data_IF_142847412781
#
_entry.id   IF_142847412781
#
_cell.length_a   1.000
_cell.length_b   1.000
_cell.length_c   1.000
_cell.angle_alpha   90.00
_cell.angle_beta   90.00
_cell.angle_gamma   90.00
#
_symmetry.space_group_name_H-M   'P 1'
#
loop_
_entity.id
_entity.type
_entity.pdbx_description
1 polymer ?
#
# COMPACT_ATOMS: atom_id res chain seq x y z
N UNK A 1 23.14 -31.32 -24.43
CA UNK A 1 21.48 -31.03 -24.65
C UNK A 1 21.38 -30.44 -22.67
N UNK A 2 20.87 -29.00 -22.79
CA UNK A 2 20.67 -28.14 -21.83
C UNK A 2 19.21 -29.06 -21.04
N UNK A 3 19.55 -29.49 -20.11
CA UNK A 3 18.10 -30.01 -18.87
C UNK A 3 17.83 -28.88 -18.31
N UNK A 4 16.80 -28.64 -18.96
CA UNK A 4 15.91 -27.13 -18.01
C UNK A 4 14.80 -27.94 -17.60
N UNK A 5 14.65 -27.07 -16.04
CA UNK A 5 13.52 -27.43 -15.53
C UNK A 5 12.81 -26.29 -14.92
N UNK A 6 11.41 -26.33 -15.12
CA UNK A 6 10.41 -25.19 -14.80
C UNK A 6 10.54 -24.60 -13.68
N UNK A 7 10.64 -23.50 -12.82
CA UNK A 7 10.20 -22.86 -11.43
C UNK A 7 9.30 -21.76 -11.75
N UNK A 8 8.44 -21.57 -10.46
CA UNK A 8 8.04 -20.44 -10.09
C UNK A 8 9.10 -19.54 -9.15
N UNK A 9 9.27 -18.46 -9.61
CA UNK A 9 10.15 -17.38 -9.06
C UNK A 9 9.26 -16.21 -8.19
N UNK A 10 8.92 -16.28 -6.97
CA UNK A 10 8.53 -15.26 -5.99
C UNK A 10 9.14 -14.36 -5.07
N UNK A 11 9.19 -13.29 -4.87
CA UNK A 11 9.77 -12.32 -3.84
C UNK A 11 8.76 -11.20 -3.22
N UNK A 12 8.84 -10.62 -2.26
CA UNK A 12 7.70 -9.82 -1.14
C UNK A 12 8.45 -8.02 -1.14
N UNK A 13 8.05 -7.30 -1.59
CA UNK A 13 9.10 -5.84 -1.75
C UNK A 13 7.68 -4.74 -0.71
N UNK A 14 8.73 -4.04 -0.18
CA UNK A 14 7.79 -2.85 0.47
C UNK A 14 7.53 -1.76 -0.75
N UNK A 15 6.41 -1.44 -0.65
CA UNK A 15 5.73 -0.19 -1.66
C UNK A 15 5.56 0.86 -0.42
N UNK A 16 6.07 2.05 -1.21
CA UNK A 16 5.46 3.04 -0.67
C UNK A 16 4.45 4.30 -1.84
N UNK A 17 3.52 4.56 -1.23
CA UNK A 17 2.42 5.47 -1.75
C UNK A 17 2.75 6.71 -1.28
N UNK A 18 2.55 7.72 -2.29
CA UNK A 18 1.92 9.13 -2.62
C UNK A 18 1.35 9.60 -3.38
N UNK A 19 0.62 10.67 -2.93
CA UNK A 19 -0.49 11.58 -3.59
C UNK A 19 -0.18 12.91 -3.58
N UNK A 20 -0.32 13.87 -4.43
CA UNK A 20 -0.42 15.50 -3.95
C UNK A 20 -1.88 15.57 -4.30
N UNK A 21 -2.89 15.90 -3.46
CA UNK A 21 -4.28 16.23 -3.82
C UNK A 21 -4.51 17.64 -3.12
N UNK A 22 -5.59 18.15 -4.24
CA UNK A 22 -6.52 19.51 -3.73
C UNK A 22 -7.60 18.65 -2.93
N UNK A 23 -7.33 18.85 -1.07
CA UNK A 23 -8.08 18.60 -0.12
C UNK A 23 -8.96 19.74 0.44
N UNK A 24 -10.60 19.33 0.70
CA UNK A 24 -11.19 20.30 1.54
C UNK A 24 -10.67 20.44 2.83
N UNK A 25 -10.45 21.30 3.45
CA UNK A 25 -10.09 21.79 4.89
C UNK A 25 -10.79 21.00 5.84
N UNK A 26 -11.86 21.21 5.33
CA UNK A 26 -12.89 20.22 6.66
C UNK A 26 -12.53 19.15 6.89
N UNK A 27 -11.99 18.39 5.51
CA UNK A 27 -11.48 16.69 5.80
C UNK A 27 -10.41 17.00 6.71
N UNK A 28 -9.32 17.45 6.14
CA UNK A 28 -8.39 17.15 6.57
C UNK A 28 -8.56 17.90 7.76
N UNK A 29 -9.62 18.39 8.67
CA UNK A 29 -9.65 18.81 10.65
C UNK A 29 -10.15 17.90 10.72
N UNK A 30 -10.83 17.16 10.25
CA UNK A 30 -11.33 15.70 11.01
C UNK A 30 -10.52 14.44 10.61
N UNK A 31 -9.37 14.26 9.55
CA UNK A 31 -8.32 13.79 10.18
C UNK A 31 -7.09 14.36 10.99
N UNK A 32 -7.08 15.16 11.17
CA UNK A 32 -6.30 15.88 12.80
C UNK A 32 -6.88 14.97 13.65
N UNK A 33 -8.63 15.35 13.80
CA UNK A 33 -9.01 15.04 14.93
C UNK A 33 -9.27 13.08 15.37
N UNK A 34 -9.24 12.81 13.84
CA UNK A 34 -9.07 10.77 14.26
C UNK A 34 -7.51 10.93 14.97
N UNK A 35 -6.75 11.11 14.42
CA UNK A 35 -5.40 11.16 14.66
C UNK A 35 -5.24 11.46 16.33
N UNK A 36 -6.14 11.96 17.11
CA UNK A 36 -5.55 12.91 18.09
C UNK A 36 -6.77 11.94 19.29
N UNK A 37 -8.08 11.29 18.83
CA UNK A 37 -8.80 10.41 19.65
C UNK A 37 -8.28 8.88 20.22
N UNK A 38 -7.03 8.57 19.11
CA UNK A 38 -6.33 7.11 19.73
C UNK A 38 -6.97 6.17 20.49
N UNK A 39 -8.15 6.19 19.91
CA UNK A 39 -9.18 5.34 20.78
C UNK A 39 -8.64 3.60 20.13
N UNK A 40 -8.84 2.92 19.37
CA UNK A 40 -8.83 1.92 18.26
C UNK A 40 -7.84 2.04 17.19
N UNK A 41 -6.80 1.30 17.12
CA UNK A 41 -5.95 1.46 15.47
C UNK A 41 -6.74 1.31 14.39
N UNK A 42 -7.48 0.13 14.63
CA UNK A 42 -8.28 -0.34 13.59
C UNK A 42 -9.37 0.17 12.79
N UNK A 43 -10.38 1.03 13.71
CA UNK A 43 -11.43 1.95 13.66
C UNK A 43 -10.63 3.50 13.10
N UNK A 44 -9.60 3.60 13.95
CA UNK A 44 -8.76 5.19 12.84
C UNK A 44 -8.59 4.59 11.54
N UNK A 45 -7.80 3.55 11.47
CA UNK A 45 -7.30 3.18 9.77
C UNK A 45 -8.62 3.16 8.94
N UNK A 46 -9.40 2.79 9.23
CA UNK A 46 -10.70 2.24 8.50
C UNK A 46 -11.51 4.07 8.10
N UNK A 47 -11.07 5.03 9.08
CA UNK A 47 -12.05 6.35 8.35
C UNK A 47 -10.78 6.71 8.30
N UNK A 48 -9.41 6.90 8.15
CA UNK A 48 -8.70 7.87 7.25
C UNK A 48 -8.51 7.28 6.25
N UNK A 49 -8.96 5.93 5.75
CA UNK A 49 -9.01 5.03 4.58
C UNK A 49 -10.00 6.07 3.60
N UNK A 50 -11.36 5.67 4.59
CA UNK A 50 -12.42 6.05 3.99
C UNK A 50 -12.19 7.95 3.40
N UNK A 51 -11.43 8.48 4.43
CA UNK A 51 -10.81 10.04 4.00
C UNK A 51 -10.39 9.71 2.52
N UNK A 52 -9.16 8.91 2.51
CA UNK A 52 -8.24 8.72 1.27
C UNK A 52 -8.40 8.18 -0.09
N UNK A 53 -10.03 7.57 0.13
CA UNK A 53 -10.51 7.33 -0.82
C UNK A 53 -11.26 7.99 -1.66
N UNK A 54 -11.61 9.54 -1.11
CA UNK A 54 -12.56 10.71 -1.83
C UNK A 54 -11.63 11.00 -2.42
N UNK A 55 -10.34 10.92 -2.38
CA UNK A 55 -9.23 11.77 -2.84
C UNK A 55 -8.75 11.02 -3.82
N UNK A 56 -9.26 9.83 -4.44
CA UNK A 56 -8.99 8.71 -4.97
C UNK A 56 -7.31 7.99 -5.16
N UNK A 57 -7.43 8.32 -3.61
CA UNK A 57 -5.99 7.40 -3.18
C UNK A 57 -6.03 6.05 -2.24
N UNK A 58 -6.13 4.93 -3.40
CA UNK A 58 -6.78 3.86 -3.14
C UNK A 58 -5.57 2.08 -3.05
N UNK A 59 -4.56 2.80 -3.43
CA UNK A 59 -3.59 2.01 -3.13
C UNK A 59 -3.12 1.43 -4.12
N UNK A 60 -3.49 2.14 -5.60
CA UNK A 60 -3.38 1.37 -6.83
C UNK A 60 -2.12 2.06 -7.43
N UNK A 61 -1.57 1.28 -8.00
CA UNK A 61 -0.45 1.89 -9.36
C UNK A 61 0.12 3.53 -9.29
N UNK A 62 -1.07 4.35 -9.54
CA UNK A 62 -0.95 5.72 -9.66
C UNK A 62 -0.73 6.00 -8.68
N UNK A 63 -1.30 5.55 -7.45
CA UNK A 63 -0.37 6.52 -5.91
C UNK A 63 0.96 5.84 -5.85
N UNK A 64 1.47 5.27 -6.79
CA UNK A 64 2.77 3.95 -6.12
C UNK A 64 4.08 5.12 -6.50
N UNK A 65 4.36 5.48 -4.96
CA UNK A 65 5.83 6.64 -5.28
C UNK A 65 7.22 5.25 -5.60
N UNK A 66 7.43 4.49 -4.88
CA UNK A 66 8.54 3.56 -5.07
C UNK A 66 8.21 2.56 -4.71
N UNK A 67 8.86 1.59 -5.55
CA UNK A 67 8.73 -0.05 -4.68
C UNK A 67 10.28 -0.44 -4.42
N UNK A 68 10.58 -0.56 -3.10
CA UNK A 68 11.46 -1.51 -2.81
C UNK A 68 12.12 -2.54 -3.68
N UNK A 69 13.52 -2.69 -3.53
CA UNK A 69 13.89 -3.96 -3.77
C UNK A 69 13.25 -5.42 -3.21
N UNK A 70 13.22 -6.65 -3.91
CA UNK A 70 12.06 -7.43 -3.68
C UNK A 70 13.87 -8.29 -2.94
N UNK A 71 13.12 -8.16 -1.39
CA UNK A 71 13.36 -9.64 -1.04
C UNK A 71 12.56 -10.82 -0.41
N UNK A 72 12.97 -12.23 -0.09
CA UNK A 72 12.41 -13.02 0.39
C UNK A 72 12.45 -13.55 -0.81
N UNK A 73 13.37 -13.93 -1.83
CA UNK A 73 13.69 -14.45 -3.30
C UNK A 73 13.56 -15.53 -2.71
N UNK A 74 12.45 -16.65 -3.72
CA UNK A 74 11.97 -18.23 -3.44
C UNK A 74 11.50 -18.71 -4.99
N UNK A 75 12.79 -19.86 -5.03
CA UNK A 75 12.22 -21.23 -5.99
C UNK A 75 11.32 -22.27 -6.34
N UNK A 76 10.84 -22.17 -6.66
CA UNK A 76 9.60 -23.54 -6.48
C UNK A 76 9.79 -24.32 -7.49
N UNK A 77 9.90 -26.05 -7.63
CA UNK A 77 10.40 -26.50 -8.90
C UNK A 77 8.42 -26.51 -9.22
N UNK A 78 8.26 -26.82 -10.47
CA UNK A 78 6.87 -27.27 -11.02
C UNK A 78 6.90 -28.26 -11.50
N UNK A 79 6.04 -28.99 -10.91
CA UNK A 79 5.61 -30.49 -11.69
C UNK A 79 4.77 -31.00 -12.35
#
# INVERSE_FOLDING_TARGET
>A
MSDTVKVIIQAEATVKFKKTVQMEKADYDKYLQICAEWSSAREVEEQIKEIAFRYNFDGGGDDIEDIGEPEDIEFELVK
#
